data_IF_544501702854
#
_entry.id   IF_544501702854
#
_cell.length_a   1.000
_cell.length_b   1.000
_cell.length_c   1.000
_cell.angle_alpha   90.00
_cell.angle_beta   90.00
_cell.angle_gamma   90.00
#
_symmetry.space_group_name_H-M   'P 1'
#
loop_
_entity.id
_entity.type
_entity.pdbx_description
1 polymer ?
#
# COMPACT_ATOMS: atom_id res chain seq x y z
N UNK A 1 -18.11 -5.56 -11.63
CA UNK A 1 -18.36 -4.55 -10.49
C UNK A 1 -17.71 -5.31 -9.47
N UNK A 2 -16.37 -5.02 -9.11
CA UNK A 2 -15.24 -5.08 -8.32
C UNK A 2 -15.01 -6.78 -7.70
N UNK A 3 -14.50 -7.25 -8.31
CA UNK A 3 -12.92 -8.36 -7.54
C UNK A 3 -12.11 -7.97 -7.67
N UNK A 4 -11.31 -6.80 -7.42
CA UNK A 4 -10.08 -6.77 -6.67
C UNK A 4 -9.13 -7.57 -6.36
N UNK A 5 -8.15 -7.98 -6.91
CA UNK A 5 -7.33 -9.14 -6.44
C UNK A 5 -6.86 -10.84 -7.33
N UNK A 6 -6.06 -9.83 -7.94
CA UNK A 6 -4.93 -11.16 -8.10
C UNK A 6 -5.19 -12.32 -8.85
N UNK A 7 -5.45 -13.15 -10.08
CA UNK A 7 -5.75 -14.62 -10.25
C UNK A 7 -4.47 -14.57 -11.76
N UNK A 8 -3.78 -14.27 -11.86
CA UNK A 8 -2.49 -14.44 -12.89
C UNK A 8 -1.50 -13.89 -12.54
N UNK A 9 -1.04 -13.86 -11.17
CA UNK A 9 0.60 -14.08 -11.04
C UNK A 9 0.47 -15.57 -9.76
N UNK A 10 1.11 -16.46 -10.69
CA UNK A 10 1.91 -17.84 -10.02
C UNK A 10 2.97 -17.62 -9.97
N UNK A 11 3.50 -16.88 -8.69
CA UNK A 11 4.75 -16.76 -7.73
C UNK A 11 4.28 -17.71 -6.95
N UNK A 12 5.03 -19.02 -7.08
CA UNK A 12 5.29 -20.32 -5.80
C UNK A 12 6.02 -19.92 -4.39
N UNK A 13 6.52 -19.08 -4.48
CA UNK A 13 7.16 -18.52 -2.55
C UNK A 13 7.60 -17.38 -2.80
N UNK A 14 6.35 -16.13 -2.64
CA UNK A 14 7.37 -14.87 -2.18
C UNK A 14 5.72 -13.84 -2.73
N UNK A 15 4.39 -13.88 -2.11
CA UNK A 15 3.46 -12.99 -1.62
C UNK A 15 3.35 -12.12 -1.08
N UNK A 16 4.54 -11.40 -1.04
CA UNK A 16 5.09 -10.28 -0.26
C UNK A 16 3.19 -9.25 0.37
N UNK A 17 2.34 -9.05 -0.81
CA UNK A 17 1.09 -8.71 -0.23
C UNK A 17 -0.37 -9.73 0.24
N UNK A 18 0.64 -10.99 0.28
CA UNK A 18 -0.65 -11.75 1.39
C UNK A 18 -0.53 -10.93 2.46
N UNK A 19 0.74 -11.01 3.64
CA UNK A 19 0.24 -10.41 4.67
C UNK A 19 -0.09 -9.17 4.33
N UNK A 20 -0.15 -8.65 3.72
CA UNK A 20 -1.14 -7.42 3.82
C UNK A 20 -0.46 -6.09 4.47
N UNK A 21 1.05 -5.50 4.00
CA UNK A 21 1.98 -5.25 4.69
C UNK A 21 1.81 -3.79 4.61
N UNK A 22 0.61 -3.14 3.44
CA UNK A 22 0.12 -1.91 3.36
C UNK A 22 -0.93 -1.79 3.89
N UNK A 23 -1.37 -0.65 5.03
CA UNK A 23 -1.33 -0.07 6.07
C UNK A 23 -2.70 1.39 5.56
N UNK A 24 -3.83 1.65 6.11
CA UNK A 24 -4.40 2.92 6.22
C UNK A 24 -5.03 2.88 4.21
N UNK A 25 -5.31 1.57 3.95
CA UNK A 25 -5.57 1.54 2.64
C UNK A 25 -4.89 1.36 1.25
N UNK A 26 -4.09 1.49 1.30
CA UNK A 26 -2.62 1.40 0.51
C UNK A 26 -3.10 0.45 -0.20
N UNK A 27 -2.59 0.40 -1.55
CA UNK A 27 -2.81 -0.92 -2.67
C UNK A 27 -1.42 -0.91 -2.44
N UNK A 28 -1.25 -2.64 -2.54
CA UNK A 28 -0.28 -3.65 -2.67
C UNK A 28 0.31 -3.73 -3.90
N UNK A 29 1.22 -3.30 -4.60
CA UNK A 29 1.49 -3.83 -5.36
C UNK A 29 2.69 -4.70 -5.70
N UNK A 30 2.74 -5.98 -6.01
CA UNK A 30 3.96 -6.65 -6.01
C UNK A 30 4.70 -6.71 -7.48
N UNK A 31 5.78 -6.81 -6.92
CA UNK A 31 7.48 -6.68 -7.83
C UNK A 31 8.45 -7.90 -7.60
N UNK A 32 9.58 -7.76 -8.49
CA UNK A 32 10.03 -8.90 -8.28
C UNK A 32 11.02 -8.36 -7.14
N UNK A 33 11.11 -9.49 -6.16
CA UNK A 33 11.91 -9.83 -4.50
C UNK A 33 11.29 -8.41 -4.06
N UNK A 34 10.38 -7.68 -3.87
CA UNK A 34 10.02 -6.62 -3.41
C UNK A 34 8.68 -6.11 -3.79
N UNK A 35 7.86 -5.94 -2.57
CA UNK A 35 6.39 -5.18 -2.29
C UNK A 35 6.95 -3.40 -2.54
N UNK A 36 5.71 -3.29 -3.50
CA UNK A 36 5.65 -1.67 -3.19
C UNK A 36 4.42 -1.19 -2.56
N UNK A 37 3.88 -0.28 -1.56
CA UNK A 37 2.53 0.09 -1.13
C UNK A 37 2.48 1.80 -1.88
N UNK A 38 0.99 1.25 -3.02
CA UNK A 38 0.74 2.90 -3.44
C UNK A 38 -0.30 3.33 -2.25
N UNK A 39 -0.09 4.36 -1.14
CA UNK A 39 -0.43 4.97 -0.67
C UNK A 39 -1.53 5.89 -1.07
N UNK A 40 -2.52 6.62 -0.61
CA UNK A 40 -2.99 7.51 -0.85
C UNK A 40 -2.47 8.94 -0.44
N UNK A 41 -2.88 10.36 -1.03
CA UNK A 41 -2.28 11.19 -0.76
C UNK A 41 -1.90 11.77 0.18
N UNK A 42 -3.09 11.17 1.50
CA UNK A 42 -2.66 11.55 2.99
C UNK A 42 -1.72 10.71 3.47
N UNK A 43 -1.43 9.76 3.04
CA UNK A 43 -0.89 8.38 3.74
C UNK A 43 0.89 8.73 3.16
N UNK A 44 2.01 8.25 3.76
CA UNK A 44 3.29 7.93 3.28
C UNK A 44 3.95 6.88 4.14
N UNK A 45 4.92 6.33 3.74
CA UNK A 45 5.96 5.56 4.11
C UNK A 45 5.68 4.23 3.69
N UNK A 46 7.12 3.29 4.04
CA UNK A 46 7.01 2.37 3.10
C UNK A 46 5.44 1.22 3.05
N UNK A 47 5.08 1.33 4.38
CA UNK A 47 4.02 0.68 4.37
C UNK A 47 2.22 1.15 4.75
N UNK A 48 2.53 2.86 4.34
CA UNK A 48 1.36 3.49 4.04
C UNK A 48 1.25 4.28 5.87
N UNK A 49 2.09 3.91 6.60
CA UNK A 49 1.77 4.22 8.35
C UNK A 49 2.01 5.52 8.44
N UNK A 50 2.68 6.36 8.26
CA UNK A 50 2.69 7.52 8.27
C UNK A 50 1.45 8.48 7.85
N UNK A 51 0.77 9.00 8.95
CA UNK A 51 -0.81 9.69 8.56
C UNK A 51 -1.00 11.49 8.20
N UNK A 52 -0.41 11.54 7.19
CA UNK A 52 -0.24 12.82 6.57
C UNK A 52 -1.02 13.92 6.36
N UNK A 53 -2.43 13.29 6.84
CA UNK A 53 -3.63 13.96 7.13
C UNK A 53 -3.14 14.97 8.75
N UNK A 54 -2.44 14.29 9.20
CA UNK A 54 -2.25 15.49 10.81
C UNK A 54 -1.34 16.60 10.01
N UNK A 55 -0.78 16.62 9.15
CA UNK A 55 0.06 17.53 8.49
C UNK A 55 -0.36 18.85 7.99
N UNK A 56 -1.31 17.95 6.79
CA UNK A 56 -2.06 19.60 6.00
C UNK A 56 -2.42 20.56 7.27
N UNK A 57 -2.98 20.24 8.37
CA UNK A 57 -3.37 20.88 9.67
C UNK A 57 -2.49 22.36 9.95
N UNK A 58 -0.99 22.27 9.91
CA UNK A 58 -0.53 22.87 10.11
C UNK A 58 0.01 24.15 9.08
N UNK A 59 -0.82 23.76 8.10
CA UNK A 59 -0.07 24.87 6.87
C UNK A 59 -1.25 25.73 6.59
N UNK A 60 -2.71 25.54 7.24
CA UNK A 60 -3.87 26.42 7.24
C UNK A 60 -4.01 27.73 8.75
N UNK A 61 -2.26 27.62 9.16
CA UNK A 61 -2.25 28.54 10.44
C UNK A 61 -3.74 30.30 9.88
#
# INVERSE_FOLDING_TARGET
MTIGFCLFSADLDGNDCISLPCQNGGTCQDGINTYTCLCPHNFNGTNCQTDLSKLYIFSYN
#
